data_IF_798710774648
#
_entry.id   IF_798710774648
#
_cell.length_a   1.000
_cell.length_b   1.000
_cell.length_c   1.000
_cell.angle_alpha   90.00
_cell.angle_beta   90.00
_cell.angle_gamma   90.00
#
_symmetry.space_group_name_H-M   'P 1'
#
loop_
_entity.id
_entity.type
_entity.pdbx_description
1 polymer ?
#
# COMPACT_ATOMS: atom_id res chain seq x y z
N UNK A 1 2.51 -21.50 -2.17
CA UNK A 1 2.97 -20.60 -1.06
C UNK A 1 3.17 -19.59 -1.39
N UNK A 2 3.70 -18.86 -2.17
CA UNK A 2 4.25 -17.29 -2.69
C UNK A 2 3.07 -16.52 -3.25
N UNK A 3 2.29 -17.66 -3.89
CA UNK A 3 0.95 -16.67 -4.63
C UNK A 3 -0.03 -16.37 -3.64
N UNK A 4 -0.22 -17.61 -2.25
CA UNK A 4 -1.76 -17.32 -1.65
C UNK A 4 -0.86 -15.83 -0.86
N UNK A 5 0.12 -15.63 -0.16
CA UNK A 5 0.58 -14.55 0.74
C UNK A 5 0.19 -13.07 -0.32
N UNK A 6 0.47 -13.34 -1.54
CA UNK A 6 0.64 -12.15 -2.69
C UNK A 6 -0.62 -11.84 -2.63
N UNK A 7 -1.73 -12.71 -3.00
CA UNK A 7 -3.36 -12.73 -3.23
C UNK A 7 -3.79 -11.98 -1.90
N UNK A 8 -3.10 -12.36 -1.04
CA UNK A 8 -4.20 -11.89 0.38
C UNK A 8 -3.43 -10.50 0.54
N UNK A 9 -2.42 -10.20 0.29
CA UNK A 9 -1.81 -9.25 0.52
C UNK A 9 -2.39 -8.03 0.08
N UNK A 10 -2.58 -8.73 -1.44
CA UNK A 10 -3.39 -7.46 -2.68
C UNK A 10 -5.28 -7.60 -2.02
N UNK A 11 -5.53 -8.74 -1.86
CA UNK A 11 -6.82 -8.66 -1.50
C UNK A 11 -6.52 -7.39 0.36
N UNK A 12 -5.99 -7.42 1.13
CA UNK A 12 -5.96 -6.23 2.21
C UNK A 12 -5.20 -5.31 1.74
N UNK A 13 -4.70 -4.93 0.91
CA UNK A 13 -4.25 -3.61 0.28
C UNK A 13 -5.36 -3.23 -0.58
N UNK A 14 -6.10 -3.74 -1.59
CA UNK A 14 -6.99 -3.22 -2.37
C UNK A 14 -8.51 -2.94 -1.43
N UNK A 15 -9.18 -3.89 -0.90
CA UNK A 15 -9.84 -3.92 0.44
C UNK A 15 -9.70 -2.25 1.12
N UNK A 16 -8.52 -2.09 2.14
CA UNK A 16 -8.45 -1.13 2.64
C UNK A 16 -8.47 -0.06 1.81
N UNK A 17 -7.66 0.11 0.67
CA UNK A 17 -7.64 1.24 -0.14
C UNK A 17 -8.91 1.50 -0.85
N UNK A 18 -9.94 0.51 -1.22
CA UNK A 18 -11.46 1.12 -1.78
C UNK A 18 -12.28 1.94 -0.53
N UNK A 19 -11.94 1.68 0.83
CA UNK A 19 -12.27 1.81 2.17
C UNK A 19 -12.33 3.46 2.60
N UNK A 20 -10.47 3.71 2.42
CA UNK A 20 -10.05 4.49 2.91
C UNK A 20 -10.74 5.72 2.64
N UNK A 21 -11.41 6.45 1.38
CA UNK A 21 -11.39 7.80 1.07
C UNK A 21 -12.84 7.97 1.78
N UNK A 22 -13.50 6.90 1.48
CA UNK A 22 -15.41 6.95 2.47
C UNK A 22 -14.82 7.22 3.79
N UNK A 23 -14.18 6.03 4.79
CA UNK A 23 -13.54 6.01 6.24
C UNK A 23 -13.76 7.38 5.91
N UNK A 24 -12.70 8.40 5.84
CA UNK A 24 -12.24 9.72 5.72
C UNK A 24 -13.31 10.58 5.67
N UNK A 25 -14.36 10.59 4.46
CA UNK A 25 -14.84 11.80 4.33
C UNK A 25 -16.66 11.08 4.89
N UNK A 26 -17.08 10.14 5.18
CA UNK A 26 -18.07 10.17 5.99
C UNK A 26 -18.09 9.58 7.40
N UNK A 27 -17.01 8.87 8.09
CA UNK A 27 -16.63 8.58 9.56
C UNK A 27 -16.06 9.82 9.87
N UNK A 28 -15.13 10.04 9.52
CA UNK A 28 -14.12 11.53 10.25
C UNK A 28 -14.68 13.01 9.46
N UNK A 29 -15.47 12.72 8.41
CA UNK A 29 -16.43 13.94 8.03
C UNK A 29 -14.92 15.41 7.35
N UNK A 30 -14.12 15.03 7.05
CA UNK A 30 -12.66 15.53 5.84
C UNK A 30 -13.49 15.63 4.50
N UNK A 31 -13.15 17.19 4.16
CA UNK A 31 -13.40 17.36 2.98
C UNK A 31 -13.03 16.69 2.21
N UNK A 32 -13.31 16.95 0.71
CA UNK A 32 -12.94 16.03 -0.11
C UNK A 32 -11.42 16.01 -0.74
N UNK A 33 -10.80 17.08 -0.55
CA UNK A 33 -9.35 17.74 -1.35
C UNK A 33 -8.49 17.03 -0.42
N UNK A 34 -8.90 17.38 1.47
CA UNK A 34 -8.02 16.52 2.40
C UNK A 34 -8.04 14.97 2.02
N UNK A 35 -9.35 14.19 1.84
CA UNK A 35 -9.47 12.75 1.66
C UNK A 35 -8.41 12.41 0.65
N UNK A 36 -8.47 13.15 -0.93
CA UNK A 36 -7.74 12.93 -1.97
C UNK A 36 -6.50 13.10 -1.43
N UNK A 37 -5.80 14.20 -1.03
CA UNK A 37 -4.61 14.59 -0.45
C UNK A 37 -3.99 13.27 0.77
N UNK A 38 -4.59 13.08 1.37
CA UNK A 38 -4.36 11.86 2.16
C UNK A 38 -4.48 10.51 1.49
N UNK A 39 -4.97 10.25 0.52
CA UNK A 39 -5.15 9.36 -0.10
C UNK A 39 -3.91 9.27 -1.33
N UNK A 40 -3.77 10.69 -2.09
CA UNK A 40 -2.44 10.60 -2.88
C UNK A 40 -1.23 10.58 -1.96
N UNK A 41 -1.12 11.50 -0.91
CA UNK A 41 0.45 10.79 0.01
C UNK A 41 -0.18 9.40 0.40
N UNK A 42 -0.51 8.91 0.29
CA UNK A 42 -0.63 7.15 1.00
C UNK A 42 -0.25 6.74 -0.11
N UNK A 43 -0.91 6.79 -1.40
CA UNK A 43 -0.72 6.10 -2.93
C UNK A 43 1.05 6.73 -3.16
N UNK A 44 1.54 7.44 -3.48
CA UNK A 44 2.43 7.81 -3.26
C UNK A 44 3.77 7.23 -2.41
N UNK A 45 4.06 7.19 -1.41
CA UNK A 45 4.25 6.30 -0.42
C UNK A 45 5.08 5.22 -0.27
N UNK A 46 3.44 4.86 -1.03
CA UNK A 46 3.06 3.29 -0.91
C UNK A 46 4.08 2.61 -1.48
N UNK A 47 4.38 3.02 -3.22
CA UNK A 47 5.81 3.03 -3.95
C UNK A 47 6.62 3.67 -4.30
N UNK A 48 6.94 4.64 -3.27
CA UNK A 48 8.12 5.01 -2.94
C UNK A 48 8.74 4.19 -2.07
N UNK A 49 8.55 3.82 -0.46
CA UNK A 49 9.27 3.01 0.30
C UNK A 49 9.46 1.58 -0.07
N UNK A 50 9.00 1.17 -1.00
CA UNK A 50 9.22 -0.03 -1.56
C UNK A 50 10.74 -0.63 -2.19
N UNK A 51 11.47 0.71 -2.88
CA UNK A 51 12.92 1.08 -3.35
C UNK A 51 13.63 0.92 -1.93
N UNK A 52 13.69 1.17 -0.90
CA UNK A 52 14.12 1.08 0.31
C UNK A 52 14.23 0.12 1.13
N UNK A 53 12.83 -0.84 1.02
CA UNK A 53 12.87 -2.29 1.33
C UNK A 53 13.40 -3.08 0.75
N UNK A 54 13.10 -2.53 -0.20
CA UNK A 54 13.75 -3.99 -2.03
C UNK A 54 15.51 -3.76 -1.50
N UNK A 55 16.03 -2.73 -1.18
CA UNK A 55 17.34 -2.61 -1.59
C UNK A 55 17.96 -2.94 -0.14
N UNK A 56 17.21 -3.00 1.31
CA UNK A 56 17.93 -3.32 2.48
C UNK A 56 17.70 -4.55 2.36
N UNK A 57 16.83 -5.27 1.36
CA UNK A 57 16.67 -6.81 1.18
C UNK A 57 17.56 -7.63 1.14
N UNK A 58 17.88 -6.90 -0.44
CA UNK A 58 18.84 -7.52 -1.22
C UNK A 58 20.22 -7.53 -0.57
N UNK A 59 21.01 -6.18 0.06
CA UNK A 59 21.59 -5.86 0.63
C UNK A 59 21.98 -6.99 1.93
N UNK A 60 21.16 -6.44 2.72
CA UNK A 60 21.87 -7.42 3.88
C UNK A 60 20.83 -7.92 4.52
N UNK A 61 19.20 -8.02 4.79
CA UNK A 61 18.28 -8.64 5.41
C UNK A 61 18.12 -10.25 4.56
N UNK A 62 17.58 -10.18 3.47
CA UNK A 62 17.40 -11.65 2.90
C UNK A 62 15.90 -11.02 2.43
N UNK A 63 15.09 -12.03 1.42
CA UNK A 63 14.00 -11.20 0.82
C UNK A 63 13.14 -12.16 2.09
N UNK A 64 13.24 -13.44 2.41
CA UNK A 64 12.48 -14.15 3.43
C UNK A 64 12.08 -12.82 4.87
N UNK A 65 13.30 -12.42 5.07
CA UNK A 65 12.75 -11.64 6.95
C UNK A 65 12.58 -10.92 6.21
N UNK A 66 12.94 -9.45 5.11
CA UNK A 66 11.84 -8.70 4.67
C UNK A 66 10.59 -8.75 4.47
N UNK A 67 10.01 -10.26 4.07
CA UNK A 67 8.65 -10.64 3.71
C UNK A 67 7.98 -10.62 5.15
N UNK A 68 8.38 -11.36 6.16
CA UNK A 68 8.16 -11.55 7.01
C UNK A 68 7.71 -10.27 7.91
N UNK A 69 8.69 -9.36 8.37
CA UNK A 69 8.92 -8.31 9.01
C UNK A 69 8.16 -7.41 8.33
N UNK A 70 7.55 -7.09 6.89
CA UNK A 70 6.90 -6.46 6.20
C UNK A 70 5.06 -7.08 6.48
N UNK A 71 4.85 -8.06 6.25
CA UNK A 71 3.85 -8.92 6.60
C UNK A 71 3.49 -8.80 8.18
N UNK A 72 4.35 -8.71 9.35
CA UNK A 72 4.03 -8.48 10.42
C UNK A 72 3.07 -6.66 10.44
N UNK A 73 4.12 -5.90 10.11
CA UNK A 73 4.08 -4.69 9.91
C UNK A 73 2.29 -4.30 9.08
N UNK A 74 2.11 -4.85 8.39
CA UNK A 74 0.89 -5.15 7.43
C UNK A 74 -0.32 -5.53 8.23
N UNK A 75 -0.40 -6.63 8.91
CA UNK A 75 -1.45 -7.18 9.81
C UNK A 75 -1.41 -6.08 11.34
N UNK A 76 -0.33 -5.81 11.90
CA UNK A 76 -0.38 -4.40 12.44
C UNK A 76 -1.23 -3.37 12.46
N UNK A 77 -0.79 -2.68 11.00
CA UNK A 77 -1.17 -1.78 10.78
C UNK A 77 -3.12 -1.63 10.31
N UNK A 78 -3.58 -2.92 9.63
CA UNK A 78 -4.79 -3.26 9.75
C UNK A 78 -5.47 -3.42 10.56
N UNK A 79 -4.98 -4.04 11.80
CA UNK A 79 -5.65 -4.34 13.38
C UNK A 79 -5.66 -3.06 13.55
N UNK A 80 -4.88 -2.14 13.25
CA UNK A 80 -5.16 -0.41 13.94
C UNK A 80 -6.21 0.59 13.25
N UNK A 81 -6.19 0.12 11.72
CA UNK A 81 -7.40 0.53 11.04
C UNK A 81 -9.05 -0.17 11.45
N UNK A 82 -8.94 -0.95 12.01
CA UNK A 82 -10.18 -1.47 13.05
C UNK A 82 -10.90 -0.90 13.77
N UNK A 83 -9.35 -0.10 14.39
CA UNK A 83 -10.01 0.51 15.68
C UNK A 83 -10.61 1.59 14.88
N UNK A 84 -12.02 1.89 15.06
CA UNK A 84 -12.31 2.65 13.68
C UNK A 84 -13.05 4.13 14.48
N UNK A 85 -13.02 4.15 16.15
CA UNK A 85 -13.24 5.27 17.50
C UNK A 85 -14.40 5.81 16.97
N UNK A 86 -15.06 6.66 17.70
CA UNK A 86 -16.00 7.41 17.31
C UNK A 86 -16.31 8.23 16.03
N UNK A 87 -17.50 8.10 15.20
CA UNK A 87 -18.03 8.93 14.27
C UNK A 87 -18.10 10.72 14.08
N UNK A 88 -17.13 11.41 13.60
CA UNK A 88 -17.06 12.64 13.84
C UNK A 88 -18.68 13.39 13.86
N UNK A 89 -18.64 14.41 14.34
CA UNK A 89 -20.22 14.95 14.57
C UNK A 89 -19.97 16.42 14.69
N UNK A 90 -20.93 16.90 13.71
CA UNK A 90 -20.96 18.67 13.37
C UNK A 90 -22.33 18.86 14.88
N UNK A 91 -21.04 20.08 15.57
CA UNK A 91 -21.75 20.67 16.62
C UNK A 91 -21.69 22.13 16.03
N UNK A 92 -22.33 23.40 16.74
CA UNK A 92 -22.51 24.47 16.41
C UNK A 92 -21.47 24.74 15.02
N UNK A 93 -21.79 24.47 14.09
CA UNK A 93 -20.75 24.60 12.51
C UNK A 93 -19.74 23.84 12.86
N UNK A 94 -18.94 23.42 14.05
CA UNK A 94 -17.35 22.91 13.81
C UNK A 94 -17.68 21.26 13.52
N UNK A 95 -16.50 21.12 12.74
CA UNK A 95 -16.61 19.44 12.65
C UNK A 95 -15.88 18.59 14.19
N UNK A 96 -16.52 18.30 15.35
CA UNK A 96 -15.61 17.01 16.13
C UNK A 96 -15.24 15.49 15.99
N UNK A 97 -13.93 15.87 16.03
CA UNK A 97 -13.44 14.36 14.96
C UNK A 97 -12.87 13.76 16.63
N UNK A 98 -13.30 12.72 16.39
CA UNK A 98 -11.80 11.96 17.86
C UNK A 98 -10.45 11.61 17.02
N UNK A 99 -9.62 12.24 18.04
CA UNK A 99 -8.48 12.71 17.82
C UNK A 99 -7.61 11.41 18.12
N UNK A 100 -8.00 10.91 19.19
CA UNK A 100 -7.35 9.58 19.24
C UNK A 100 -7.57 8.83 18.52
N UNK A 101 -8.39 8.31 17.46
CA UNK A 101 -8.75 7.59 16.44
C UNK A 101 -8.07 8.05 15.24
N UNK A 102 -8.04 9.03 14.84
CA UNK A 102 -7.53 9.38 14.43
C UNK A 102 -5.83 9.56 14.29
N UNK A 103 -5.21 9.61 15.28
CA UNK A 103 -3.93 9.44 15.27
C UNK A 103 -3.61 8.24 15.20
N UNK A 104 -4.31 7.13 15.86
CA UNK A 104 -4.56 5.40 15.73
C UNK A 104 -4.66 4.91 13.97
N UNK A 105 -5.18 5.94 13.44
CA UNK A 105 -5.29 5.85 12.08
C UNK A 105 -4.16 6.12 11.02
N UNK A 106 -3.59 7.62 11.53
CA UNK A 106 -2.22 7.93 11.03
C UNK A 106 -0.81 6.80 11.07
N UNK A 107 -0.90 6.07 12.10
CA UNK A 107 -0.05 5.49 12.41
C UNK A 107 -0.26 3.92 11.89
N UNK A 108 -1.50 3.66 11.66
CA UNK A 108 -2.14 2.45 10.72
C UNK A 108 -1.56 2.49 9.33
N UNK A 109 -1.93 4.02 8.85
CA UNK A 109 -1.50 3.83 7.49
C UNK A 109 0.05 3.90 7.19
N UNK A 110 0.77 4.77 7.89
CA UNK A 110 2.10 4.71 8.23
C UNK A 110 2.88 3.17 8.12
N UNK A 111 2.44 1.97 9.54
CA UNK A 111 2.87 0.86 8.99
C UNK A 111 2.23 0.12 7.75
N UNK A 112 1.21 0.18 7.33
CA UNK A 112 0.75 -0.84 6.11
C UNK A 112 1.94 0.27 5.11
N UNK A 113 2.25 1.42 5.18
CA UNK A 113 3.08 2.31 4.04
C UNK A 113 4.40 1.08 4.43
N UNK A 114 4.91 1.27 5.17
CA UNK A 114 5.90 0.67 5.78
C UNK A 114 5.98 -1.35 5.37
N UNK A 115 5.45 -1.36 6.03
CA UNK A 115 5.11 -3.16 5.64
C UNK A 115 4.84 -3.27 4.29
N UNK A 116 4.39 -2.44 3.00
CA UNK A 116 4.20 -2.75 1.87
C UNK A 116 5.63 -2.37 1.27
N UNK A 117 6.14 -1.91 1.92
CA UNK A 117 7.29 -1.19 1.55
C UNK A 117 8.82 -2.32 1.85
N UNK A 118 9.04 -3.73 2.53
CA UNK A 118 9.71 -4.58 2.87
C UNK A 118 8.87 -5.81 2.03
N UNK A 119 7.60 -6.20 1.93
CA UNK A 119 6.73 -7.53 1.52
C UNK A 119 7.00 -6.90 0.20
N UNK A 120 6.32 -6.09 -0.80
CA UNK A 120 6.28 -5.85 -2.12
C UNK A 120 7.34 -6.09 -2.86
N UNK A 121 8.17 -5.47 -2.99
CA UNK A 121 9.64 -5.48 -3.78
C UNK A 121 9.95 -7.25 -3.99
N UNK A 122 10.01 -7.66 -2.66
CA UNK A 122 10.65 -8.55 -2.18
C UNK A 122 9.49 -10.42 -2.76
N UNK A 123 8.60 -10.11 -2.45
CA UNK A 123 7.70 -11.06 -2.84
C UNK A 123 7.74 -11.66 -4.22
N UNK A 124 7.92 -10.54 -5.11
CA UNK A 124 7.76 -10.75 -6.46
C UNK A 124 9.25 -11.36 -7.00
N UNK A 125 10.52 -10.55 -6.40
CA UNK A 125 11.81 -11.30 -6.59
C UNK A 125 11.83 -13.13 -6.12
N UNK A 126 11.36 -13.67 -5.17
CA UNK A 126 11.42 -14.80 -4.70
C UNK A 126 10.57 -15.36 -5.50
N UNK A 127 9.47 -15.02 -6.24
CA UNK A 127 8.80 -15.57 -7.38
C UNK A 127 9.32 -16.18 -8.38
N UNK A 128 10.45 -15.12 -8.70
CA UNK A 128 11.30 -14.92 -9.61
C UNK A 128 12.55 -16.44 -9.66
N UNK A 129 13.00 -16.23 -8.25
CA UNK A 129 14.46 -17.04 -8.31
C UNK A 129 13.68 -18.44 -8.06
N UNK A 130 12.44 -19.06 -7.89
CA UNK A 130 11.91 -20.20 -7.89
C UNK A 130 11.97 -21.07 -8.90
N UNK A 131 12.62 -20.13 -10.21
CA UNK A 131 12.36 -20.93 -11.55
C UNK A 131 13.38 -20.80 -11.86
N UNK A 132 14.54 -21.56 -12.76
CA UNK A 132 15.31 -21.27 -13.45
C UNK A 132 14.98 -20.35 -14.36
N UNK A 133 16.07 -19.80 -15.05
CA UNK A 133 16.16 -18.30 -16.19
C UNK A 133 15.27 -19.02 -17.41
N UNK A 134 15.65 -20.63 -17.58
CA UNK A 134 15.38 -21.38 -18.78
C UNK A 134 14.43 -22.08 -18.83
N UNK A 135 13.61 -22.22 -17.31
CA UNK A 135 12.22 -23.13 -17.37
C UNK A 135 10.58 -22.61 -17.84
N UNK A 136 10.81 -23.24 -19.21
CA UNK A 136 9.48 -22.78 -19.57
C UNK A 136 7.93 -22.89 -18.73
N UNK A 137 8.09 -23.35 -17.66
CA UNK A 137 6.88 -23.14 -16.65
C UNK A 137 7.04 -21.66 -15.82
N UNK A 138 8.13 -21.08 -16.26
CA UNK A 138 8.46 -19.09 -15.46
C UNK A 138 7.41 -18.58 -15.95
N UNK A 139 7.18 -18.25 -17.17
CA UNK A 139 5.81 -17.66 -17.92
C UNK A 139 4.49 -17.82 -17.26
N UNK A 140 4.14 -19.44 -17.20
CA UNK A 140 2.92 -19.85 -16.55
C UNK A 140 2.99 -19.72 -15.00
N UNK A 141 4.12 -19.48 -14.30
CA UNK A 141 3.97 -19.22 -12.75
C UNK A 141 3.98 -17.70 -12.64
N UNK A 142 4.41 -16.68 -13.36
CA UNK A 142 4.06 -15.47 -13.45
C UNK A 142 2.63 -15.40 -13.54
N UNK A 143 2.41 -15.90 -14.80
CA UNK A 143 0.71 -15.77 -15.10
C UNK A 143 -0.46 -15.91 -13.98
N UNK A 144 0.07 -17.33 -13.30
CA UNK A 144 -1.06 -17.37 -12.40
C UNK A 144 -0.80 -16.27 -11.35
N UNK A 145 0.53 -16.14 -10.77
CA UNK A 145 0.80 -15.07 -9.95
C UNK A 145 0.23 -13.66 -10.02
N UNK A 146 -0.20 -13.13 -11.47
CA UNK A 146 -1.08 -12.13 -11.73
C UNK A 146 -2.58 -12.41 -11.73
N UNK A 147 -2.68 -13.55 -12.25
CA UNK A 147 -4.51 -13.71 -12.10
C UNK A 147 -4.81 -13.72 -10.91
N UNK A 148 -3.77 -14.31 -9.63
CA UNK A 148 -4.17 -14.12 -8.18
C UNK A 148 -4.45 -12.94 -7.19
N UNK A 149 -3.24 -12.09 -8.15
CA UNK A 149 -3.78 -10.52 -8.14
C UNK A 149 -5.08 -9.99 -8.14
N UNK A 150 -5.13 -9.77 -9.10
CA UNK A 150 -6.54 -9.50 -9.91
C UNK A 150 -7.82 -9.91 -9.17
N UNK A 151 -7.74 -11.67 -8.48
CA UNK A 151 -8.26 -12.01 -8.07
C UNK A 151 -8.73 -11.94 -6.64
N UNK A 152 -7.70 -11.72 -5.89
CA UNK A 152 -7.60 -11.15 -4.51
C UNK A 152 -8.38 -9.74 -4.71
N UNK A 153 -7.70 -8.56 -5.22
CA UNK A 153 -8.10 -7.42 -5.50
C UNK A 153 -9.84 -7.11 -5.89
N UNK A 154 -10.37 -7.83 -6.54
CA UNK A 154 -11.66 -8.11 -7.08
C UNK A 154 -12.68 -8.84 -5.88
N UNK A 155 -11.91 -9.91 -5.05
CA UNK A 155 -12.73 -10.22 -4.18
C UNK A 155 -12.83 -8.96 -2.78
N UNK A 156 -11.38 -8.26 -2.74
CA UNK A 156 -11.37 -7.69 -1.71
C UNK A 156 -12.47 -6.29 -1.97
N UNK A 157 -12.70 -5.68 -2.76
CA UNK A 157 -12.98 -4.54 -3.13
C UNK A 157 -14.95 -4.91 -2.80
N UNK A 158 -15.19 -6.30 -3.03
CA UNK A 158 -16.83 -6.88 -2.61
C UNK A 158 -17.06 -7.17 -1.23
N UNK A 159 -15.95 -7.87 -0.73
CA UNK A 159 -15.94 -8.00 0.54
C UNK A 159 -15.77 -7.05 1.88
N UNK A 160 -14.51 -6.21 1.31
CA UNK A 160 -14.52 -5.12 2.20
C UNK A 160 -15.19 -4.50 2.04
N UNK A 161 -15.71 -4.08 0.88
CA UNK A 161 -16.47 -2.97 1.03
C UNK A 161 -18.08 -2.98 1.62
N UNK A 162 -18.43 -4.10 0.65
CA UNK A 162 -20.21 -4.76 1.78
C UNK A 162 -19.95 -4.70 3.30
N UNK A 163 -18.85 -5.09 3.43
CA UNK A 163 -18.87 -5.60 5.28
C UNK A 163 -18.63 -3.74 5.83
N UNK A 164 -17.62 -3.35 5.09
CA UNK A 164 -17.56 -1.59 5.39
C UNK A 164 -18.60 -1.12 5.45
N UNK A 165 -19.62 -0.82 4.32
CA UNK A 165 -20.54 0.10 4.51
C UNK A 165 -21.84 -0.63 5.49
N UNK A 166 -22.25 -1.81 5.35
CA UNK A 166 -23.56 -2.62 5.27
C UNK A 166 -23.20 -2.65 6.85
N UNK A 167 -22.07 -2.80 7.45
CA UNK A 167 -22.20 -3.46 9.20
C UNK A 167 -20.82 -2.64 9.46
N UNK A 168 -20.02 -1.84 9.48
CA UNK A 168 -19.40 -0.95 9.73
C UNK A 168 -17.67 -0.90 9.55
N UNK A 169 -17.01 0.00 9.14
CA UNK A 169 -15.39 0.01 8.87
C UNK A 169 -14.75 -0.58 9.70
N UNK A 170 -14.67 -1.15 10.94
CA UNK A 170 -14.28 -2.03 11.27
C UNK A 170 -14.43 -3.24 11.04
N UNK A 171 -15.21 -3.65 10.53
CA UNK A 171 -15.71 -4.69 10.08
C UNK A 171 -14.86 -4.81 8.47
N UNK A 172 -14.65 -3.95 7.66
CA UNK A 172 -14.36 -4.06 6.37
C UNK A 172 -12.82 -3.95 6.79
N UNK A 173 -12.19 -3.07 7.26
CA UNK A 173 -10.57 -2.98 7.77
C UNK A 173 -10.14 -4.59 8.15
N UNK A 174 -10.84 -4.93 9.09
CA UNK A 174 -11.05 -6.59 9.96
C UNK A 174 -10.60 -6.98 9.01
N UNK A 175 -11.83 -7.52 8.33
CA UNK A 175 -11.43 -8.30 7.28
C UNK A 175 -10.47 -8.23 6.06
N UNK A 176 -10.02 -7.50 5.82
CA UNK A 176 -8.37 -6.82 5.55
C UNK A 176 -7.46 -7.22 6.39
N UNK A 177 -7.43 -6.91 7.59
CA UNK A 177 -6.53 -7.61 8.25
C UNK A 177 -6.70 -9.59 8.40
N UNK A 178 -7.44 -9.98 8.97
CA UNK A 178 -7.68 -11.15 8.45
C UNK A 178 -6.75 -11.86 7.56
N UNK A 179 -7.58 -10.98 6.08
CA UNK A 179 -6.94 -11.65 4.77
C UNK A 179 -5.32 -11.72 5.41
N UNK A 180 -5.01 -10.32 5.51
CA UNK A 180 -2.98 -10.44 5.55
C UNK A 180 -2.59 -11.31 6.57
N UNK A 181 -3.20 -11.06 8.09
CA UNK A 181 -2.72 -12.53 8.48
C UNK A 181 -2.60 -13.86 7.95
N UNK A 182 -3.96 -14.17 7.40
CA UNK A 182 -3.73 -15.24 7.08
C UNK A 182 -2.72 -15.69 5.76
N UNK A 183 -2.46 -14.24 4.91
CA UNK A 183 -1.53 -14.45 3.96
C UNK A 183 -0.02 -15.07 4.91
N UNK A 184 0.08 -14.17 5.78
CA UNK A 184 1.36 -14.36 6.53
C UNK A 184 1.60 -15.72 6.85
N UNK A 185 0.60 -16.10 7.91
CA UNK A 185 0.65 -17.78 8.33
C UNK A 185 1.02 -18.71 7.14
N UNK A 186 0.50 -18.93 5.77
CA UNK A 186 0.75 -19.22 4.99
C UNK A 186 1.95 -19.72 4.44
N UNK A 187 2.90 -18.10 4.32
CA UNK A 187 3.70 -17.86 4.06
C UNK A 187 4.68 -18.65 5.24
N UNK A 188 4.68 -18.57 6.38
CA UNK A 188 5.44 -18.66 7.17
C UNK A 188 5.30 -20.57 7.12
N UNK A 189 3.87 -21.36 7.03
CA UNK A 189 4.02 -22.49 7.22
C UNK A 189 4.81 -22.94 5.47
N UNK A 190 4.76 -22.39 4.76
CA UNK A 190 5.20 -22.55 2.87
C UNK A 190 6.91 -21.89 2.82
N UNK A 191 7.75 -21.62 4.04
CA UNK A 191 9.05 -21.40 3.98
C UNK A 191 9.87 -22.55 3.82
N UNK A 192 9.73 -23.79 4.02
CA UNK A 192 10.11 -24.90 3.91
C UNK A 192 10.03 -25.40 2.25
N UNK A 193 9.47 -24.64 1.15
CA UNK A 193 9.71 -24.64 -0.12
C UNK A 193 10.31 -24.09 -0.72
N UNK A 194 11.16 -22.92 0.24
CA UNK A 194 11.92 -21.90 -0.34
C UNK A 194 13.29 -22.64 -0.84
N UNK A 195 13.47 -23.52 -0.14
CA UNK A 195 14.76 -24.00 -0.68
C UNK A 195 16.31 -23.29 -0.32
N UNK A 196 16.16 -22.34 0.77
CA UNK A 196 17.32 -21.05 0.72
C UNK A 196 17.17 -20.34 -0.48
N UNK A 197 16.45 -20.19 -1.60
CA UNK A 197 16.66 -18.92 -2.06
C UNK A 197 16.17 -17.78 -1.80
N UNK A 198 15.42 -17.30 -1.09
CA UNK A 198 15.23 -16.32 0.20
C UNK A 198 15.86 -15.91 1.01
N UNK A 199 16.96 -16.48 1.54
CA UNK A 199 18.06 -16.02 2.41
C UNK A 199 18.75 -14.75 2.07
N UNK A 200 19.65 -14.18 2.83
CA UNK A 200 20.47 -12.99 2.62
C UNK A 200 21.74 -13.80 2.12
N UNK A 201 22.42 -13.21 1.13
CA UNK A 201 23.93 -13.29 0.06
C UNK A 201 24.92 -13.54 1.39
N UNK A 202 25.19 -12.73 2.16
CA UNK A 202 25.81 -12.93 3.44
C UNK A 202 25.32 -12.84 4.96
N UNK A 203 25.00 -13.81 5.44
CA UNK A 203 24.16 -14.26 6.79
C UNK A 203 25.20 -13.49 8.04
N UNK A 204 26.69 -13.54 7.82
CA UNK A 204 27.13 -13.54 8.62
C UNK A 204 27.16 -11.55 8.94
N UNK A 205 26.88 -10.90 7.92
CA UNK A 205 26.85 -9.70 8.02
C UNK A 205 25.79 -8.83 8.11
N UNK A 206 25.00 -9.83 8.94
CA UNK A 206 23.43 -9.56 9.79
C UNK A 206 24.28 -9.51 11.14
N UNK A 207 24.83 -10.37 11.39
CA UNK A 207 24.98 -10.58 13.16
C UNK A 207 26.28 -8.80 13.74
N UNK A 208 26.84 -8.61 12.33
CA UNK A 208 28.01 -7.15 12.46
C UNK A 208 27.24 -6.73 13.83
N UNK A 209 28.00 -5.92 14.80
CA UNK A 209 27.42 -4.87 15.45
C UNK A 209 27.76 -3.61 14.98
N UNK A 210 26.42 -2.45 14.17
CA UNK A 210 26.78 -1.43 13.88
C UNK A 210 26.00 -0.80 14.67
N UNK A 211 26.71 0.67 15.82
CA UNK A 211 26.16 1.56 16.62
C UNK A 211 25.49 0.74 18.02
N UNK A 212 26.46 -0.27 17.94
CA UNK A 212 26.17 -1.50 19.44
C UNK A 212 25.02 -1.99 19.24
N UNK A 213 24.07 -2.45 18.13
CA UNK A 213 23.62 -3.88 17.54
C UNK A 213 23.70 -4.55 16.89
N UNK A 214 23.21 -5.21 16.68
CA UNK A 214 23.01 -6.58 15.25
C UNK A 214 22.90 -5.68 14.35
N UNK A 215 23.44 -5.45 12.95
CA UNK A 215 23.00 -4.82 11.81
C UNK A 215 21.27 -5.24 11.90
N UNK A 216 20.94 -6.54 11.87
CA UNK A 216 19.40 -6.94 11.76
C UNK A 216 18.19 -5.91 12.46
N UNK A 217 19.06 -6.01 13.69
CA UNK A 217 17.97 -5.62 14.77
C UNK A 217 17.87 -4.13 14.47
N UNK A 218 18.82 -3.35 14.06
CA UNK A 218 19.50 -1.84 13.80
C UNK A 218 17.93 -1.58 12.50
N UNK A 219 18.01 -2.24 11.52
CA UNK A 219 17.38 -2.24 10.59
C UNK A 219 15.89 -2.40 10.92
N UNK A 220 15.20 -3.31 11.37
CA UNK A 220 13.89 -3.00 11.91
C UNK A 220 13.48 -2.27 13.11
N UNK A 221 14.70 -1.63 14.02
CA UNK A 221 14.62 -0.46 14.79
C UNK A 221 14.10 0.98 13.88
N UNK A 222 15.22 1.03 13.22
CA UNK A 222 15.07 2.05 11.84
C UNK A 222 13.54 2.39 11.10
N UNK A 223 13.15 1.22 10.82
CA UNK A 223 11.94 1.16 10.31
C UNK A 223 11.06 0.86 11.07
N UNK A 224 10.81 0.82 12.22
CA UNK A 224 9.66 1.27 13.18
C UNK A 224 10.12 2.31 13.48
N UNK A 225 11.35 3.15 13.86
CA UNK A 225 11.02 4.59 13.94
C UNK A 225 10.58 5.29 12.90
N UNK A 226 11.23 4.98 11.34
CA UNK A 226 10.78 5.44 10.80
C UNK A 226 8.80 5.36 10.37
N UNK A 227 8.43 4.69 11.18
CA UNK A 227 7.08 5.01 10.81
C UNK A 227 6.80 6.19 11.78
N UNK A 228 7.12 6.94 12.52
CA UNK A 228 6.11 7.89 13.14
C UNK A 228 6.79 9.22 12.09
N UNK A 229 7.82 9.84 11.15
CA UNK A 229 7.88 10.11 10.43
C UNK A 229 6.95 10.58 9.35
N UNK A 230 6.39 9.06 9.01
CA UNK A 230 5.39 8.63 7.78
C UNK A 230 4.08 8.87 8.55
N UNK A 231 3.59 8.85 9.82
CA UNK A 231 2.33 8.62 10.31
C UNK A 231 2.08 10.63 11.11
N UNK A 232 2.99 11.22 11.38
CA UNK A 232 3.27 12.82 10.87
C UNK A 232 2.91 13.25 9.99
N UNK A 233 3.67 12.87 9.04
CA UNK A 233 3.39 13.17 7.61
C UNK A 233 1.82 13.18 7.04
N UNK A 234 1.49 12.02 7.09
CA UNK A 234 0.09 11.95 6.95
C UNK A 234 -0.89 12.85 7.64
N UNK A 235 -0.50 13.29 9.46
CA UNK A 235 -1.31 13.93 10.11
C UNK A 235 -1.70 15.37 9.49
N UNK A 236 -0.09 15.70 8.83
CA UNK A 236 0.60 16.89 8.28
C UNK A 236 -0.42 17.39 6.79
N UNK A 237 -0.54 16.41 6.25
CA UNK A 237 -1.17 16.22 5.06
C UNK A 237 -2.56 16.77 5.18
N UNK A 238 -3.47 15.58 6.09
CA UNK A 238 -4.93 15.45 6.56
C UNK A 238 -5.20 17.32 7.01
N UNK A 239 -4.41 17.58 7.65
CA UNK A 239 -4.43 18.92 8.41
C UNK A 239 -4.05 20.30 7.49
N UNK A 240 -3.43 20.09 6.58
CA UNK A 240 -3.18 20.85 5.58
C UNK A 240 -2.13 21.59 6.59
N UNK A 241 -1.29 21.49 7.38
CA UNK A 241 0.35 21.96 7.83
C UNK A 241 1.10 21.81 7.21
N UNK A 242 2.00 22.95 7.34
CA UNK A 242 3.21 23.14 6.42
C UNK A 242 2.50 23.08 4.99
N UNK A 243 1.48 23.72 4.22
CA UNK A 243 1.28 23.93 3.12
C UNK A 243 1.68 25.09 2.28
N UNK A 244 2.61 24.87 1.36
CA UNK A 244 3.04 25.81 0.41
C UNK A 244 1.76 26.65 -0.29
N UNK A 245 1.66 28.06 0.00
CA UNK A 245 0.61 28.99 -0.70
C UNK A 245 -0.53 28.48 0.07
N UNK A 246 -1.13 27.75 0.80
CA UNK A 246 -2.19 27.01 0.95
C UNK A 246 -2.81 26.04 0.22
N UNK A 247 -2.15 25.55 -0.79
CA UNK A 247 -2.76 24.53 -2.00
C UNK A 247 -1.94 23.17 -2.33
N UNK A 248 -0.66 23.57 -1.67
CA UNK A 248 0.18 22.39 -2.44
C UNK A 248 1.15 21.84 -0.51
N UNK A 249 0.34 20.64 -0.14
CA UNK A 249 0.73 19.89 0.50
C UNK A 249 2.18 19.58 0.73
N UNK A 250 2.73 19.18 2.25
CA UNK A 250 4.02 18.78 2.40
C UNK A 250 4.30 17.41 1.81
N UNK A 251 3.30 16.47 1.71
CA UNK A 251 3.63 15.74 0.88
C UNK A 251 3.39 15.53 -0.23
N UNK A 252 2.96 16.35 -0.62
CA UNK A 252 3.00 16.86 -2.59
C UNK A 252 4.14 17.24 -2.53
N UNK A 253 4.64 18.51 -1.91
CA UNK A 253 5.92 18.91 -2.52
C UNK A 253 6.85 17.76 -1.95
N UNK A 254 7.21 16.74 -1.24
CA UNK A 254 8.26 16.21 -1.07
C UNK A 254 8.34 14.72 -2.40
N UNK A 255 6.93 14.70 -2.82
CA UNK A 255 7.04 14.04 -4.27
C UNK A 255 7.71 14.49 -5.18
N UNK A 256 7.24 15.91 -5.10
CA UNK A 256 7.88 16.94 -6.36
C UNK A 256 9.50 16.99 -6.50
N UNK A 257 9.97 17.03 -5.14
CA UNK A 257 11.32 17.09 -4.75
C UNK A 257 12.22 15.25 -5.12
N UNK A 258 11.37 14.42 -4.57
CA UNK A 258 11.89 13.14 -5.41
C UNK A 258 11.86 13.06 -6.59
N UNK A 259 10.95 13.50 -7.70
CA UNK A 259 10.54 13.37 -8.82
C UNK A 259 11.78 13.84 -9.50
N UNK A 260 11.63 15.53 -9.17
CA UNK A 260 12.59 15.68 -9.89
C UNK A 260 14.11 15.78 -9.29
N UNK A 261 14.03 15.26 -8.17
CA UNK A 261 15.87 14.96 -8.17
C UNK A 261 15.84 13.07 -8.86
N UNK A 262 15.16 12.57 -9.11
CA UNK A 262 14.89 11.61 -10.29
C UNK A 262 14.99 11.17 -11.21
N UNK A 263 14.46 12.82 -11.94
CA UNK A 263 14.02 13.19 -13.54
C UNK A 263 15.91 13.99 -13.36
N UNK A 264 16.34 14.71 -12.67
CA UNK A 264 17.48 14.90 -13.12
C UNK A 264 18.85 14.11 -12.89
N UNK A 265 19.05 13.47 -11.71
CA UNK A 265 19.87 12.44 -11.77
C UNK A 265 19.68 11.15 -13.09
N UNK A 266 18.51 11.27 -13.63
CA UNK A 266 18.46 10.51 -14.85
C UNK A 266 19.03 11.29 -16.34
N UNK A 267 18.80 12.11 -16.31
CA UNK A 267 18.99 12.91 -17.15
C UNK A 267 20.87 13.26 -17.58
N UNK A 268 20.94 13.10 -15.91
CA UNK A 268 22.84 13.12 -15.64
C UNK A 268 23.10 12.03 -16.35
N UNK A 269 22.23 10.69 -15.78
CA UNK A 269 22.82 9.69 -16.63
C UNK A 269 23.10 9.35 -17.90
N UNK A 270 22.23 9.84 -18.45
CA UNK A 270 21.79 9.67 -20.41
C UNK A 270 22.94 10.40 -20.59
N UNK A 271 23.42 11.74 -19.92
CA UNK A 271 24.39 12.40 -20.47
C UNK A 271 25.82 11.80 -20.27
N UNK A 272 25.98 11.36 -19.09
CA UNK A 272 27.25 10.94 -19.11
C UNK A 272 27.88 9.34 -18.77
N UNK A 273 26.88 8.37 -18.57
CA UNK A 273 27.17 7.07 -18.70
C UNK A 273 26.43 6.26 -19.37
N UNK A 274 26.13 6.56 -20.43
CA UNK A 274 25.17 5.90 -21.64
C UNK A 274 25.94 6.23 -22.96
N UNK A 275 26.62 5.21 -23.49
CA UNK A 275 26.54 5.09 -25.38
C UNK A 275 25.41 5.72 -26.38
N UNK A 276 25.39 6.35 -27.27
CA UNK A 276 24.70 7.31 -28.09
C UNK A 276 23.41 5.91 -28.40
N UNK A 277 23.42 4.68 -28.50
CA UNK A 277 22.58 3.37 -28.46
C UNK A 277 21.74 3.59 -27.31
N UNK A 278 22.32 3.22 -26.19
CA UNK A 278 21.91 2.92 -24.80
C UNK A 278 20.67 4.01 -24.67
N UNK A 279 21.20 5.64 -25.02
CA UNK A 279 20.71 6.60 -24.99
C UNK A 279 18.97 6.61 -25.55
N UNK A 280 19.12 5.72 -27.13
CA UNK A 280 18.09 5.68 -27.74
C UNK A 280 17.22 4.67 -26.95
N UNK A 281 17.47 3.69 -26.22
CA UNK A 281 16.70 2.85 -25.40
C UNK A 281 16.19 3.36 -24.56
N UNK A 282 17.06 4.06 -23.84
CA UNK A 282 16.71 4.26 -22.46
C UNK A 282 15.71 5.91 -22.70
N UNK A 283 15.82 6.40 -23.75
CA UNK A 283 14.68 7.39 -24.19
C UNK A 283 12.81 6.70 -24.52
N UNK A 284 13.32 5.69 -25.34
CA UNK A 284 12.24 5.14 -25.80
C UNK A 284 11.25 4.52 -24.87
N UNK A 285 12.16 4.17 -24.04
CA UNK A 285 11.62 3.12 -22.59
C UNK A 285 10.51 4.49 -21.46
N UNK A 286 11.41 5.60 -21.50
CA UNK A 286 10.92 6.74 -21.16
C UNK A 286 9.75 7.15 -21.48
N UNK A 287 9.51 7.00 -22.47
CA UNK A 287 8.14 7.26 -23.43
C UNK A 287 7.23 6.30 -23.00
N UNK A 288 7.59 5.07 -22.78
CA UNK A 288 6.64 3.87 -22.40
C UNK A 288 6.06 4.03 -20.88
N UNK A 289 7.19 4.82 -20.12
CA UNK A 289 6.97 4.91 -18.97
C UNK A 289 6.22 6.15 -18.67
N UNK A 290 6.15 7.04 -19.51
CA UNK A 290 5.22 8.50 -19.81
C UNK A 290 3.83 7.78 -20.07
N UNK A 291 3.61 7.08 -20.77
CA UNK A 291 2.33 6.30 -21.47
C UNK A 291 1.61 5.79 -20.39
N UNK A 292 2.33 4.99 -19.68
CA UNK A 292 2.10 4.04 -18.26
C UNK A 292 1.37 5.09 -17.75
N UNK A 293 2.46 6.54 -17.07
CA UNK A 293 2.03 7.02 -16.03
C UNK A 293 0.50 7.82 -16.32
N UNK A 294 0.30 7.96 -17.52
CA UNK A 294 -1.12 8.73 -17.72
C UNK A 294 -1.80 7.78 -17.94
N UNK A 295 -1.72 6.68 -18.35
CA UNK A 295 -2.86 5.48 -17.72
C UNK A 295 -3.12 5.36 -16.51
N UNK A 296 -1.89 5.10 -15.75
CA UNK A 296 -2.53 4.84 -14.29
C UNK A 296 -2.77 5.87 -13.69
N UNK A 297 -2.93 7.28 -14.30
CA UNK A 297 -3.28 8.66 -13.60
C UNK A 297 -4.64 8.43 -13.72
N UNK A 298 -5.57 8.09 -14.28
CA UNK A 298 -6.64 7.58 -15.16
C UNK A 298 -7.04 6.85 -13.77
N UNK A 299 -6.32 5.57 -14.39
CA UNK A 299 -6.95 4.37 -13.68
C UNK A 299 -6.99 4.39 -12.03
N UNK A 300 -5.83 5.09 -11.26
CA UNK A 300 -6.10 5.68 -9.64
C UNK A 300 -7.16 6.37 -9.65
N UNK A 301 -8.02 6.78 -10.23
CA UNK A 301 -9.62 7.69 -9.97
C UNK A 301 -10.46 6.47 -9.51
N UNK A 302 -10.06 5.50 -10.18
CA UNK A 302 -11.05 4.19 -9.34
C UNK A 302 -11.17 4.36 -7.71
N UNK A 303 -10.07 4.82 -7.18
CA UNK A 303 -10.18 4.56 -5.85
C UNK A 303 -10.13 6.13 -5.23
N UNK A 304 -10.44 7.46 -5.81
CA UNK A 304 -10.56 8.67 -5.94
C UNK A 304 -11.78 9.70 -6.27
N UNK A 305 -11.71 10.07 -7.09
CA UNK A 305 -12.78 10.80 -7.57
C UNK A 305 -13.86 10.45 -8.54
N UNK A 306 -13.96 8.81 -8.34
CA UNK A 306 -14.99 7.70 -8.97
C UNK A 306 -15.63 7.31 -7.76
N UNK A 307 -14.97 7.03 -6.99
CA UNK A 307 -15.67 6.41 -5.66
C UNK A 307 -17.01 7.71 -5.20
N UNK A 308 -16.42 9.02 -5.16
CA UNK A 308 -16.77 10.06 -4.83
C UNK A 308 -18.30 10.16 -5.52
N UNK A 309 -17.86 10.23 -6.87
CA UNK A 309 -18.87 10.37 -7.60
C UNK A 309 -19.79 9.32 -7.78
N UNK A 310 -19.73 8.03 -7.61
CA UNK A 310 -20.13 6.79 -7.63
C UNK A 310 -21.14 7.16 -6.23
N UNK A 311 -20.89 7.69 -5.07
CA UNK A 311 -21.12 7.38 -4.23
C UNK A 311 -22.80 8.61 -3.77
N UNK A 312 -22.04 9.65 -4.84
CA UNK A 312 -23.26 10.96 -4.84
C UNK A 312 -23.84 11.18 -5.71
N UNK A 313 -23.54 10.26 -7.29
CA UNK A 313 -24.38 11.17 -8.37
C UNK A 313 -24.78 9.74 -8.89
N UNK A 314 -24.53 8.42 -8.47
CA UNK A 314 -25.18 7.24 -9.32
C UNK A 314 -26.43 7.27 -8.30
N UNK A 315 -27.80 6.85 -9.21
CA UNK A 315 -28.54 6.25 -8.19
C UNK A 315 -28.27 5.07 -8.00
N UNK A 316 -28.79 4.43 -6.59
CA UNK A 316 -28.51 2.62 -6.15
C UNK A 316 -29.29 2.13 -6.52
N UNK A 317 -29.87 2.33 -7.52
CA UNK A 317 -31.25 1.69 -8.32
C UNK A 317 -30.85 0.87 -9.24
N UNK A 318 -29.69 1.09 -9.99
CA UNK A 318 -29.02 0.17 -11.08
C UNK A 318 -29.00 -1.30 -10.97
N UNK A 319 -28.96 -1.63 -9.44
CA UNK A 319 -28.70 -3.58 -9.15
C UNK A 319 -29.68 -3.46 -8.30
N UNK A 320 -31.15 -4.27 -8.36
CA UNK A 320 -31.67 -5.04 -7.57
C UNK A 320 -31.56 -5.08 -6.03
N UNK A 321 -31.67 -3.77 -5.14
CA UNK A 321 -30.65 -4.44 -3.77
C UNK A 321 -32.17 -5.11 -3.09
N UNK A 322 -31.55 -6.48 -3.06
CA UNK A 322 -31.91 -7.01 -1.58
C UNK A 322 -31.83 -6.65 -0.43
N UNK A 323 -33.04 -5.30 -0.41
CA UNK A 323 -33.59 -4.98 0.43
C UNK A 323 -34.19 -5.86 1.93
N UNK A 324 -33.57 -5.75 2.78
CA UNK A 324 -34.22 -6.56 3.85
C UNK A 324 -34.69 -5.53 4.65
N UNK A 325 -36.20 -5.44 4.69
CA UNK A 325 -36.98 -4.40 5.38
C UNK A 325 -37.71 -5.51 6.46
N UNK A 326 -37.80 -4.78 7.36
CA UNK A 326 -38.56 -5.97 8.35
C UNK A 326 -38.79 -7.42 8.37
N UNK A 327 -37.62 -8.22 8.31
CA UNK A 327 -37.47 -9.74 8.07
C UNK A 327 -38.24 -10.37 6.59
N UNK A 328 -38.15 -9.32 5.67
CA UNK A 328 -38.62 -9.66 4.48
C UNK A 328 -37.88 -9.28 3.19
N UNK A 329 -37.47 -10.23 2.68
CA UNK A 329 -36.68 -9.79 1.99
C UNK A 329 -37.43 -9.46 0.35
N UNK A 330 -36.87 -8.32 -0.42
CA UNK A 330 -38.18 -7.63 -1.73
C UNK A 330 -36.75 -7.24 -2.21
N UNK A 331 -37.01 -7.38 -3.77
CA UNK A 331 -36.14 -7.06 -4.88
C UNK A 331 -36.90 -5.79 -5.24
N UNK A 332 -36.31 -4.98 -5.14
CA UNK A 332 -36.98 -3.31 -5.75
C UNK A 332 -36.43 -2.83 -6.34
#
# INVERSE_FOLDING_TARGET
>A
SEMCIRDRERFSFYGMKALLLLYLTKHHLFGDDAGYDLLGAYGGLVYCIPVIGGLLADRWLGMRKAVIFGGLLLVAGHVGMAFEGHTATVSAGQVLRDEGSLRITYLSLALIIMGVGFLKPNISTIVGRLYADDDPRRDSGFSLFYAGINLGSLFASLVCGYLGEAYGWRYGFGAAGIGMLAGLAMFLWGQKYLHGHAEPANPASLRECVAGLPREWLIYLLAVVGVLPIAWLMWATANGAFALGGEVTLAQLLMLVVLGGVLLWFAWFLATQCTPEQRRQMLALMALIFMALVFFTLYEQTYGSWVTFNDRLLTKDIVPALVVRDGTMSLV
#
